data_IF_958052930464
#
_entry.id   IF_958052930464
#
_cell.length_a   1.000
_cell.length_b   1.000
_cell.length_c   1.000
_cell.angle_alpha   90.00
_cell.angle_beta   90.00
_cell.angle_gamma   90.00
#
_symmetry.space_group_name_H-M   'P 1'
#
loop_
_entity.id
_entity.type
_entity.pdbx_description
1 polymer ?
#
# COMPACT_ATOMS: atom_id res chain seq x y z
N UNK A 1 -14.71 7.88 -32.34
CA UNK A 1 -15.20 8.90 -30.63
C UNK A 1 -16.48 8.40 -30.34
N UNK A 2 -16.28 7.67 -29.24
CA UNK A 2 -17.22 7.56 -28.13
C UNK A 2 -18.24 8.75 -27.81
N UNK A 3 -19.57 8.70 -27.62
CA UNK A 3 -19.89 9.76 -26.98
C UNK A 3 -19.70 10.74 -25.50
N UNK A 4 -18.92 9.71 -25.04
CA UNK A 4 -18.52 9.41 -23.77
C UNK A 4 -17.47 11.26 -23.65
N UNK A 5 -16.33 10.86 -24.44
CA UNK A 5 -15.35 11.61 -24.65
C UNK A 5 -15.48 12.82 -25.06
N UNK A 6 -16.73 12.98 -25.82
CA UNK A 6 -16.59 14.28 -26.68
C UNK A 6 -16.61 15.60 -25.72
N UNK A 7 -17.56 15.96 -24.52
CA UNK A 7 -17.18 16.34 -23.76
C UNK A 7 -15.91 17.22 -22.93
N UNK A 8 -15.76 16.02 -22.60
CA UNK A 8 -14.38 15.64 -21.37
C UNK A 8 -12.97 16.45 -22.70
N UNK A 9 -13.16 16.22 -23.60
CA UNK A 9 -11.78 16.83 -24.46
C UNK A 9 -11.21 17.90 -24.27
N UNK A 10 -12.40 18.83 -24.74
CA UNK A 10 -12.43 20.23 -24.19
C UNK A 10 -12.42 20.93 -22.77
N UNK A 11 -12.28 20.02 -22.22
CA UNK A 11 -12.28 20.05 -20.45
C UNK A 11 -10.38 19.76 -20.42
N UNK A 12 -10.31 18.68 -20.83
CA UNK A 12 -8.32 18.47 -20.85
C UNK A 12 -7.53 19.48 -21.19
N UNK A 13 -8.05 20.00 -22.68
CA UNK A 13 -7.33 21.13 -23.39
C UNK A 13 -7.34 22.62 -22.79
N UNK A 14 -8.28 22.54 -21.83
CA UNK A 14 -8.94 23.57 -21.08
C UNK A 14 -7.79 23.63 -19.96
N UNK A 15 -7.61 22.43 -18.78
CA UNK A 15 -6.59 22.50 -17.99
C UNK A 15 -4.84 22.70 -18.39
N UNK A 16 -4.68 22.02 -20.18
CA UNK A 16 -3.28 21.96 -20.61
C UNK A 16 -3.22 23.51 -20.73
N UNK A 17 -4.05 24.59 -21.47
CA UNK A 17 -3.78 25.28 -22.05
C UNK A 17 -3.61 26.50 -20.73
N UNK A 18 -4.17 26.08 -19.59
CA UNK A 18 -4.48 27.50 -18.02
C UNK A 18 -2.93 26.76 -17.69
N UNK A 19 -2.47 25.18 -17.54
CA UNK A 19 -1.37 24.99 -17.10
C UNK A 19 0.21 25.92 -18.02
N UNK A 20 -0.21 25.68 -19.30
CA UNK A 20 0.96 26.18 -19.94
C UNK A 20 1.14 27.80 -19.70
N UNK A 21 -0.12 28.57 -19.30
CA UNK A 21 0.10 29.76 -18.79
C UNK A 21 0.68 30.00 -17.22
N UNK A 22 0.51 29.16 -16.65
CA UNK A 22 1.06 29.40 -15.24
C UNK A 22 2.67 30.03 -15.20
N UNK A 23 2.76 30.57 -14.29
CA UNK A 23 4.19 30.29 -13.70
C UNK A 23 4.97 28.86 -12.92
N UNK A 24 3.94 28.66 -12.08
CA UNK A 24 4.31 27.15 -11.99
C UNK A 24 4.36 25.99 -12.95
N UNK A 25 4.71 26.32 -14.43
CA UNK A 25 5.04 25.37 -15.35
C UNK A 25 5.96 24.56 -15.11
N UNK A 26 7.74 25.33 -15.23
CA UNK A 26 8.62 24.58 -15.36
C UNK A 26 9.56 24.09 -13.78
N UNK A 27 8.56 24.72 -12.95
CA UNK A 27 8.16 23.45 -11.77
C UNK A 27 7.58 22.46 -11.58
N UNK A 28 6.77 22.34 -11.94
CA UNK A 28 5.96 21.61 -11.82
C UNK A 28 6.43 20.69 -13.15
N UNK A 29 6.72 20.56 -14.27
CA UNK A 29 7.87 20.08 -15.04
C UNK A 29 8.93 19.15 -14.31
N UNK A 30 9.83 19.93 -13.96
CA UNK A 30 10.76 19.46 -13.13
C UNK A 30 10.60 18.31 -11.80
N UNK A 31 9.36 18.72 -11.22
CA UNK A 31 8.59 17.67 -10.41
C UNK A 31 8.30 16.50 -10.92
N UNK A 32 7.54 16.50 -12.26
CA UNK A 32 7.37 15.45 -12.59
C UNK A 32 8.35 14.47 -13.15
N UNK A 33 9.30 15.01 -14.45
CA UNK A 33 9.90 14.63 -15.01
C UNK A 33 11.56 14.71 -14.93
N UNK A 34 11.87 15.02 -13.72
CA UNK A 34 13.51 15.81 -13.69
C UNK A 34 13.82 17.10 -13.96
N UNK A 35 15.07 17.26 -13.75
CA UNK A 35 15.37 18.34 -14.40
C UNK A 35 16.58 18.27 -15.60
N UNK A 36 16.83 17.11 -16.45
CA UNK A 36 17.33 16.54 -17.24
C UNK A 36 16.58 16.48 -18.76
N UNK A 37 16.15 16.98 -19.26
CA UNK A 37 14.61 17.14 -19.92
C UNK A 37 15.45 18.25 -21.16
N UNK A 38 14.61 17.78 -22.20
CA UNK A 38 15.24 18.80 -23.40
C UNK A 38 14.27 19.86 -22.96
N UNK A 39 14.61 21.14 -22.52
CA UNK A 39 13.99 22.28 -22.45
C UNK A 39 13.65 22.81 -23.61
N UNK A 40 14.10 22.30 -24.70
CA UNK A 40 13.76 23.29 -26.23
C UNK A 40 12.05 22.18 -26.33
N UNK A 41 12.48 21.44 -26.66
CA UNK A 41 10.76 20.37 -26.58
C UNK A 41 10.05 20.78 -25.69
N UNK A 42 10.20 21.02 -24.52
CA UNK A 42 9.46 21.64 -23.36
C UNK A 42 8.85 22.60 -23.79
N UNK A 43 9.44 23.20 -24.10
CA UNK A 43 9.25 25.25 -24.39
C UNK A 43 8.35 24.97 -26.08
N UNK A 44 8.45 23.84 -27.02
CA UNK A 44 7.66 23.89 -28.35
C UNK A 44 6.02 23.28 -27.51
N UNK A 45 6.28 22.26 -27.01
CA UNK A 45 4.86 21.76 -26.19
C UNK A 45 4.25 22.86 -25.75
N UNK A 46 4.83 23.66 -24.85
CA UNK A 46 4.13 24.76 -23.78
C UNK A 46 3.86 25.90 -25.19
N UNK A 47 4.37 26.28 -26.06
CA UNK A 47 4.00 27.45 -27.33
C UNK A 47 2.71 26.83 -27.52
N UNK A 48 2.82 25.40 -28.02
CA UNK A 48 1.65 24.60 -28.71
C UNK A 48 0.14 24.88 -27.93
N UNK A 49 0.34 24.17 -26.51
CA UNK A 49 -0.41 24.37 -25.55
C UNK A 49 -1.11 25.68 -25.45
N UNK A 50 -0.26 26.69 -25.29
CA UNK A 50 -0.93 28.39 -25.05
C UNK A 50 -1.53 28.97 -26.52
N UNK A 51 -1.11 28.28 -27.63
CA UNK A 51 -1.98 28.74 -28.47
C UNK A 51 -3.27 27.77 -28.99
N UNK A 52 -3.83 27.10 -28.13
CA UNK A 52 -4.72 26.06 -28.18
C UNK A 52 -4.64 25.26 -29.32
N UNK A 53 -3.34 24.49 -29.47
CA UNK A 53 -3.31 23.78 -30.66
C UNK A 53 -2.63 22.25 -29.95
N UNK A 54 -3.56 21.44 -30.04
CA UNK A 54 -3.49 19.85 -28.93
C UNK A 54 -3.28 18.93 -30.44
N UNK A 55 -3.17 19.51 -31.76
CA UNK A 55 -2.94 18.18 -32.83
C UNK A 55 -1.66 17.23 -32.44
N UNK A 56 -0.91 17.91 -31.86
CA UNK A 56 0.59 16.68 -31.19
C UNK A 56 0.39 15.83 -30.35
N UNK A 57 -1.00 15.95 -29.80
CA UNK A 57 -1.00 15.04 -28.50
C UNK A 57 -1.83 13.61 -29.08
N UNK A 58 -1.82 12.51 -28.09
CA UNK A 58 -1.99 11.11 -29.00
C UNK A 58 -3.16 10.62 -29.51
N UNK A 59 -3.51 10.35 -30.32
CA UNK A 59 -5.22 9.90 -30.52
C UNK A 59 -5.35 8.85 -29.56
N UNK A 60 -7.21 8.99 -29.05
CA UNK A 60 -7.62 7.86 -28.23
C UNK A 60 -7.58 6.94 -28.93
N UNK A 61 -7.73 5.56 -28.42
CA UNK A 61 -8.44 4.19 -28.67
C UNK A 61 -8.67 3.85 -27.50
N UNK A 62 -10.37 3.43 -27.49
CA UNK A 62 -11.23 2.66 -26.85
C UNK A 62 -11.12 1.16 -26.95
N UNK A 63 -10.70 0.60 -26.06
CA UNK A 63 -10.45 -0.87 -25.73
C UNK A 63 -11.04 -1.56 -24.59
N UNK A 64 -11.79 -2.70 -25.42
CA UNK A 64 -12.67 -3.41 -24.21
C UNK A 64 -11.18 -4.12 -22.92
N UNK A 65 -11.76 -4.31 -21.94
CA UNK A 65 -11.42 -5.38 -20.98
C UNK A 65 -11.02 -6.33 -20.65
N UNK A 66 -11.29 -7.00 -21.77
CA UNK A 66 -10.52 -8.52 -22.34
C UNK A 66 -8.96 -8.16 -23.22
N UNK A 67 -8.81 -6.52 -23.41
CA UNK A 67 -7.60 -6.12 -23.97
C UNK A 67 -7.05 -5.78 -23.01
N UNK A 68 -7.26 -4.61 -22.35
CA UNK A 68 -6.50 -3.85 -21.60
C UNK A 68 -6.49 -3.92 -19.84
N UNK A 69 -7.23 -5.65 -19.78
CA UNK A 69 -7.14 -5.69 -18.68
C UNK A 69 -8.25 -4.73 -17.49
N UNK A 70 -7.30 -4.63 -16.31
CA UNK A 70 -8.24 -3.85 -15.70
C UNK A 70 -7.67 -2.36 -15.50
N UNK A 71 -6.83 -2.00 -16.24
CA UNK A 71 -6.15 -0.94 -16.34
C UNK A 71 -7.33 0.16 -16.62
N UNK A 72 -7.48 0.99 -15.99
CA UNK A 72 -8.45 2.48 -16.60
C UNK A 72 -7.81 3.06 -17.58
N UNK A 73 -7.02 3.22 -18.02
CA UNK A 73 -5.78 3.93 -19.31
C UNK A 73 -4.55 3.46 -19.71
N UNK A 74 -3.92 3.49 -21.01
CA UNK A 74 -2.90 3.16 -20.76
C UNK A 74 -1.81 4.32 -22.07
N UNK A 75 -0.55 4.33 -22.30
CA UNK A 75 -0.18 5.34 -23.20
C UNK A 75 1.25 4.19 -23.75
N UNK A 76 1.33 4.24 -25.05
CA UNK A 76 2.50 3.72 -25.59
C UNK A 76 3.15 4.61 -26.37
N UNK A 77 4.20 4.84 -26.18
CA UNK A 77 5.32 5.41 -26.98
C UNK A 77 5.42 5.00 -27.91
N UNK A 78 5.82 3.58 -28.52
CA UNK A 78 6.14 2.73 -29.40
C UNK A 78 4.92 3.03 -30.85
N UNK A 79 3.53 3.40 -30.27
CA UNK A 79 2.31 3.75 -31.79
C UNK A 79 2.22 4.98 -31.03
N UNK A 80 2.24 5.59 -30.50
CA UNK A 80 1.73 6.98 -29.97
C UNK A 80 0.67 7.42 -29.61
N UNK A 81 0.05 6.52 -28.88
CA UNK A 81 -1.75 6.48 -28.69
C UNK A 81 -2.07 6.22 -27.39
N UNK A 82 -2.82 6.72 -26.71
CA UNK A 82 -3.71 6.40 -25.46
C UNK A 82 -5.01 5.51 -25.67
N UNK A 83 -4.56 4.76 -24.88
CA UNK A 83 -5.60 3.65 -24.98
C UNK A 83 -6.37 3.89 -23.63
N UNK A 84 -7.51 4.04 -23.47
CA UNK A 84 -8.67 3.87 -23.16
C UNK A 84 -9.70 2.84 -22.62
N UNK A 85 -9.85 1.86 -21.37
CA UNK A 85 -10.89 0.93 -21.16
C UNK A 85 -12.46 1.56 -21.48
N UNK A 86 -12.93 0.73 -22.20
CA UNK A 86 -14.36 0.96 -22.30
C UNK A 86 -15.13 1.01 -21.00
N UNK A 87 -15.35 0.05 -19.97
CA UNK A 87 -16.05 0.01 -18.93
C UNK A 87 -15.51 1.18 -18.12
N UNK A 88 -14.17 1.63 -17.80
CA UNK A 88 -13.92 2.72 -17.25
C UNK A 88 -14.73 4.34 -17.98
N UNK A 89 -14.59 4.06 -19.65
CA UNK A 89 -15.57 5.29 -19.51
C UNK A 89 -16.89 5.86 -19.41
N UNK A 90 -17.73 3.67 -19.24
CA UNK A 90 -19.28 3.82 -18.88
C UNK A 90 -19.63 4.27 -17.37
N UNK A 91 -18.57 3.73 -16.37
CA UNK A 91 -18.97 4.08 -15.20
C UNK A 91 -18.21 4.97 -14.50
N UNK A 92 -16.90 5.42 -14.88
CA UNK A 92 -16.60 6.89 -14.28
C UNK A 92 -17.28 7.79 -14.54
N UNK A 93 -16.41 8.74 -13.54
CA UNK A 93 -17.15 10.63 -13.55
C UNK A 93 -16.34 10.92 -14.74
N UNK A 94 -17.23 11.95 -15.02
CA UNK A 94 -16.31 13.09 -16.01
C UNK A 94 -14.61 13.75 -15.63
N UNK A 95 -15.03 13.51 -14.11
CA UNK A 95 -13.32 14.32 -13.63
C UNK A 95 -12.62 12.66 -13.30
N UNK A 96 -12.73 12.07 -13.36
CA UNK A 96 -12.17 10.72 -13.42
C UNK A 96 -11.42 10.46 -14.58
N UNK A 97 -12.23 9.99 -15.58
CA UNK A 97 -11.62 10.76 -16.72
C UNK A 97 -10.84 11.56 -17.37
N UNK A 98 -11.14 13.07 -17.04
CA UNK A 98 -9.79 13.68 -17.33
C UNK A 98 -8.47 13.67 -16.57
N UNK A 99 -9.11 12.91 -15.36
CA UNK A 99 -7.64 12.34 -14.48
C UNK A 99 -6.86 11.39 -14.99
N UNK A 100 -7.02 10.73 -15.82
CA UNK A 100 -7.00 9.47 -16.43
C UNK A 100 -6.36 9.77 -17.78
N UNK A 101 -7.22 10.60 -18.51
CA UNK A 101 -6.26 11.03 -20.35
C UNK A 101 -5.35 12.03 -19.45
N UNK A 102 -5.38 12.89 -18.53
CA UNK A 102 -4.21 13.56 -18.01
C UNK A 102 -2.90 13.36 -17.86
N UNK A 103 -3.20 12.17 -17.06
CA UNK A 103 -1.92 10.94 -16.76
C UNK A 103 -1.22 10.67 -18.01
N UNK A 104 -2.05 9.83 -18.66
CA UNK A 104 -1.77 9.79 -20.00
C UNK A 104 -0.85 10.35 -21.17
N UNK A 105 -1.30 11.57 -21.17
CA UNK A 105 -0.54 12.50 -21.71
C UNK A 105 0.31 13.46 -21.00
N UNK A 106 0.57 12.87 -19.77
CA UNK A 106 1.97 12.96 -18.82
C UNK A 106 3.30 12.23 -19.15
N UNK A 107 2.51 10.73 -19.74
CA UNK A 107 3.59 9.70 -20.24
C UNK A 107 4.18 10.25 -21.67
N UNK A 108 3.42 10.52 -22.53
CA UNK A 108 3.04 11.47 -23.83
C UNK A 108 4.65 12.13 -23.93
N UNK A 109 4.31 13.26 -22.74
CA UNK A 109 5.08 14.52 -22.34
C UNK A 109 6.28 13.93 -22.11
N UNK A 110 6.78 13.11 -21.12
CA UNK A 110 7.73 12.16 -20.87
C UNK A 110 8.65 11.69 -22.34
N UNK A 111 7.81 10.48 -22.65
CA UNK A 111 8.55 10.28 -23.96
C UNK A 111 8.77 11.58 -24.95
N UNK A 112 8.57 12.83 -24.86
CA UNK A 112 8.66 14.15 -26.06
C UNK A 112 10.15 14.29 -25.61
N UNK A 113 9.96 14.33 -24.05
CA UNK A 113 11.02 15.61 -23.78
C UNK A 113 12.36 14.59 -23.05
N UNK A 114 12.23 14.07 -22.49
CA UNK A 114 13.17 12.53 -21.82
C UNK A 114 13.65 11.50 -22.55
N UNK A 115 14.65 11.38 -22.88
CA UNK A 115 15.31 10.38 -23.78
C UNK A 115 15.36 8.84 -23.32
N UNK A 116 15.19 8.57 -22.17
CA UNK A 116 15.35 7.55 -21.19
C UNK A 116 14.15 7.99 -19.69
N UNK A 117 12.66 7.09 -19.62
CA UNK A 117 11.97 6.96 -19.04
C UNK A 117 12.36 7.99 -17.62
N UNK A 118 10.89 8.65 -17.20
CA UNK A 118 11.20 9.24 -15.70
C UNK A 118 10.93 8.31 -14.78
N UNK A 119 11.36 8.32 -13.71
CA UNK A 119 11.32 6.60 -13.15
C UNK A 119 10.32 7.37 -12.23
N UNK A 120 8.93 6.11 -12.21
CA UNK A 120 8.28 6.32 -11.40
C UNK A 120 6.61 6.16 -12.31
N UNK A 121 5.92 7.30 -11.69
CA UNK A 121 4.50 7.17 -12.16
C UNK A 121 4.77 8.87 -12.44
N UNK A 122 5.81 9.06 -13.69
CA UNK A 122 5.59 10.36 -13.72
C UNK A 122 4.22 11.21 -14.30
N UNK A 123 3.30 9.92 -15.14
CA UNK A 123 2.03 10.61 -15.37
C UNK A 123 1.20 10.63 -14.57
N UNK A 124 0.45 10.08 -13.03
CA UNK A 124 0.13 10.60 -12.34
C UNK A 124 0.59 12.13 -11.40
N UNK A 125 1.94 12.00 -11.22
CA UNK A 125 2.68 12.84 -10.79
C UNK A 125 1.96 14.27 -11.71
N UNK A 126 2.44 14.44 -13.32
CA UNK A 126 2.07 15.62 -13.94
C UNK A 126 0.50 15.27 -13.92
N UNK A 127 -0.59 14.60 -14.35
CA UNK A 127 -2.34 15.21 -14.14
C UNK A 127 -2.18 15.61 -12.70
N UNK A 128 -1.52 15.23 -11.34
CA UNK A 128 -2.46 15.88 -10.47
C UNK A 128 -1.89 17.28 -10.01
N UNK A 129 -0.15 17.61 -10.84
CA UNK A 129 0.35 19.18 -10.67
C UNK A 129 -0.18 20.03 -12.19
N UNK A 130 -1.13 19.78 -13.24
CA UNK A 130 -1.55 19.99 -13.87
C UNK A 130 -2.72 20.70 -13.52
N UNK A 131 -3.18 20.29 -12.59
CA UNK A 131 -4.70 20.08 -11.46
C UNK A 131 -4.51 21.28 -10.78
N UNK A 132 -3.40 21.44 -10.46
CA UNK A 132 -3.22 22.15 -9.21
C UNK A 132 -3.53 21.81 -7.74
N UNK A 133 -2.98 20.50 -7.74
CA UNK A 133 -2.78 20.23 -6.76
C UNK A 133 -1.54 20.20 -5.88
N UNK A 134 -1.68 19.89 -4.44
CA UNK A 134 -0.46 19.86 -3.58
C UNK A 134 0.27 18.69 -3.54
N UNK A 135 0.93 17.82 -4.03
CA UNK A 135 1.70 16.49 -3.64
C UNK A 135 2.59 16.63 -2.64
N UNK A 136 2.22 16.04 -1.30
CA UNK A 136 2.88 16.41 0.04
C UNK A 136 3.99 15.47 -0.33
N UNK A 137 5.22 15.64 0.32
CA UNK A 137 6.77 14.72 0.10
C UNK A 137 6.54 13.48 0.34
N UNK A 138 6.09 13.27 1.17
CA UNK A 138 5.41 11.75 1.10
C UNK A 138 5.00 11.00 -0.23
N UNK A 139 3.79 11.73 -0.83
CA UNK A 139 3.14 11.20 -1.41
C UNK A 139 4.15 11.06 -2.95
N UNK A 140 4.91 11.96 -3.17
CA UNK A 140 5.58 12.33 -3.96
C UNK A 140 7.23 11.67 -4.40
N UNK A 141 7.53 11.34 -2.96
CA UNK A 141 7.99 10.20 -2.90
C UNK A 141 7.65 8.73 -3.28
N UNK A 142 6.47 8.24 -3.11
CA UNK A 142 6.05 6.89 -3.13
C UNK A 142 5.61 7.00 -4.66
N UNK A 143 5.08 7.68 -5.57
CA UNK A 143 5.21 7.89 -6.92
C UNK A 143 6.16 8.02 -7.53
N UNK A 144 7.17 8.75 -7.58
CA UNK A 144 8.22 8.69 -7.76
C UNK A 144 9.09 6.95 -7.86
N UNK A 145 8.65 6.18 -7.23
CA UNK A 145 9.19 4.59 -6.60
C UNK A 145 8.18 3.68 -7.39
N UNK A 146 7.27 4.38 -7.93
CA UNK A 146 5.92 3.39 -8.49
C UNK A 146 5.90 3.09 -10.29
N UNK A 147 6.55 2.38 -10.49
CA UNK A 147 6.83 1.92 -11.77
C UNK A 147 5.55 1.06 -12.58
N UNK A 148 4.66 1.68 -13.14
CA UNK A 148 3.84 1.20 -13.74
C UNK A 148 3.86 0.41 -15.30
N UNK A 149 4.73 0.54 -15.75
CA UNK A 149 5.65 -0.28 -16.87
C UNK A 149 4.79 -1.71 -17.28
N UNK A 150 4.29 -2.52 -18.51
CA UNK A 150 3.72 -3.49 -18.91
C UNK A 150 3.66 -2.97 -19.87
N UNK A 151 3.28 -4.82 -20.62
CA UNK A 151 3.15 -5.20 -21.99
C UNK A 151 1.22 -5.10 -21.90
N UNK A 152 1.37 -5.12 -23.25
CA UNK A 152 -0.30 -4.74 -23.27
C UNK A 152 -0.40 -5.31 -25.01
N UNK A 153 -0.85 -6.47 -25.10
CA UNK A 153 -1.74 -7.10 -26.24
C UNK A 153 -2.50 -6.68 -27.03
N UNK A 154 -2.08 -5.77 -28.37
CA UNK A 154 -3.27 -5.41 -29.40
C UNK A 154 -3.50 -5.84 -30.81
N UNK A 155 -4.41 -6.76 -31.07
CA UNK A 155 -4.80 -7.19 -32.38
C UNK A 155 -3.23 -8.27 -33.04
N UNK A 156 -2.55 -8.86 -31.99
CA UNK A 156 -1.36 -9.65 -31.83
C UNK A 156 0.12 -8.98 -31.65
N UNK A 157 -0.38 -7.72 -31.31
CA UNK A 157 1.31 -6.96 -31.29
C UNK A 157 1.39 -6.86 -29.97
N UNK A 158 2.69 -7.30 -29.38
CA UNK A 158 2.71 -6.76 -27.95
C UNK A 158 3.83 -5.17 -28.05
N UNK A 159 2.86 -4.40 -26.76
CA UNK A 159 3.41 -3.19 -26.94
C UNK A 159 3.72 -2.62 -25.34
N UNK A 160 4.83 -2.13 -25.66
CA UNK A 160 5.24 -1.71 -24.02
C UNK A 160 4.69 -0.61 -23.77
N UNK A 161 3.73 -0.23 -22.59
CA UNK A 161 2.44 0.94 -22.11
C UNK A 161 3.20 1.13 -20.83
N UNK A 162 2.71 2.44 -20.02
CA UNK A 162 2.76 2.59 -18.50
C UNK A 162 1.01 2.82 -19.03
N UNK A 163 0.17 2.21 -17.59
CA UNK A 163 -0.75 1.52 -17.47
C UNK A 163 -1.66 2.49 -15.92
N UNK A 164 -2.29 3.22 -16.06
CA UNK A 164 -3.32 3.84 -14.84
C UNK A 164 -3.60 2.57 -13.93
N UNK A 165 -3.25 2.56 -12.83
CA UNK A 165 -3.58 1.61 -12.09
C UNK A 165 -3.55 2.09 -10.95
N UNK A 166 -4.63 1.92 -9.68
CA UNK A 166 -4.76 2.67 -8.41
C UNK A 166 -3.49 1.50 -7.85
N UNK A 167 -2.54 2.44 -6.87
CA UNK A 167 -1.62 2.29 -6.53
C UNK A 167 -2.17 1.75 -5.10
N UNK A 168 -1.44 0.66 -4.15
CA UNK A 168 -2.16 0.27 -3.22
C UNK A 168 -0.40 -0.14 -2.03
N UNK A 169 -0.53 0.80 -1.19
CA UNK A 169 0.61 0.67 0.06
C UNK A 169 -0.20 0.46 1.38
N UNK A 170 1.06 -0.30 1.96
CA UNK A 170 0.58 -0.86 3.47
C UNK A 170 1.73 -0.21 4.67
N UNK A 171 0.83 -0.10 5.70
CA UNK A 171 1.87 0.56 6.79
C UNK A 171 1.15 0.10 8.67
N UNK A 172 1.73 0.05 9.60
CA UNK A 172 1.58 -0.30 10.53
C UNK A 172 1.63 1.17 11.08
N UNK A 173 0.43 1.53 12.11
CA UNK A 173 0.41 2.62 12.79
C UNK A 173 1.55 2.92 14.16
N UNK A 174 1.40 3.73 14.99
CA UNK A 174 2.33 3.51 16.31
C UNK A 174 0.71 3.15 17.49
N UNK A 175 1.11 2.16 17.88
CA UNK A 175 2.36 1.39 18.84
C UNK A 175 2.41 0.36 17.38
N UNK A 176 3.77 0.08 17.15
CA UNK A 176 4.22 -0.61 16.32
C UNK A 176 5.28 -2.15 17.14
N UNK A 177 4.50 -2.32 18.41
CA UNK A 177 4.91 -3.45 19.67
C UNK A 177 3.92 -3.05 20.52
N UNK A 178 3.13 -4.31 20.41
CA UNK A 178 1.80 -4.62 21.84
C UNK A 178 2.18 -5.49 22.74
N UNK A 179 1.57 -5.93 23.97
CA UNK A 179 1.75 -6.85 24.60
C UNK A 179 0.59 -7.61 24.49
N UNK A 180 0.70 -8.88 24.98
CA UNK A 180 -0.24 -10.07 24.60
C UNK A 180 -1.46 -9.98 25.52
N UNK A 181 -1.57 -9.54 26.67
CA UNK A 181 -2.43 -9.19 27.63
C UNK A 181 -2.92 -7.84 27.72
N UNK A 182 -2.61 -6.87 26.48
CA UNK A 182 -2.41 -5.46 26.27
C UNK A 182 -3.27 -5.13 25.99
N UNK A 183 -4.38 -3.84 26.30
CA UNK A 183 -5.23 -3.11 25.56
C UNK A 183 -4.89 -2.90 24.17
N UNK A 184 -4.02 -2.85 24.39
CA UNK A 184 -3.51 -1.92 22.92
C UNK A 184 -3.27 -3.11 21.49
N UNK A 185 -3.79 -3.08 20.07
CA UNK A 185 -3.79 -3.93 19.11
C UNK A 185 -3.36 -3.24 18.02
N UNK A 186 -2.63 -3.91 17.12
CA UNK A 186 -1.79 -3.41 16.13
C UNK A 186 -2.55 -3.24 14.69
N UNK A 187 -2.65 -2.10 13.93
CA UNK A 187 -3.32 -1.54 12.99
C UNK A 187 -2.65 -0.82 11.67
N UNK A 188 -2.82 -2.39 10.83
CA UNK A 188 -2.11 -2.55 9.63
C UNK A 188 -3.33 -1.98 8.74
N UNK A 189 -2.94 -0.55 7.79
CA UNK A 189 -3.62 0.39 7.17
C UNK A 189 -2.93 -0.05 5.57
N UNK A 190 -3.92 -0.12 5.14
CA UNK A 190 -3.67 -0.38 3.66
C UNK A 190 -4.48 0.81 3.14
N UNK A 191 -3.41 1.71 2.18
CA UNK A 191 -3.68 2.76 1.53
C UNK A 191 -4.11 2.41 0.28
N UNK A 192 -5.00 3.03 -1.27
CA UNK A 192 -5.02 2.52 -2.17
C UNK A 192 -5.03 4.50 -2.42
N UNK A 193 -3.87 4.89 -3.61
CA UNK A 193 -3.77 6.24 -4.04
C UNK A 193 -4.76 5.59 -5.55
N UNK A 194 -4.99 6.57 -6.81
CA UNK A 194 -5.18 6.65 -7.79
C UNK A 194 -6.98 6.36 -8.16
N UNK A 195 -7.61 5.68 -8.95
CA UNK A 195 -8.73 5.31 -8.59
C UNK A 195 -9.39 4.57 -7.86
N UNK A 196 -10.44 5.05 -7.15
CA UNK A 196 -11.08 4.61 -6.40
C UNK A 196 -12.53 3.95 -6.53
N UNK A 197 -13.06 4.34 -7.87
CA UNK A 197 -14.39 4.18 -8.47
C UNK A 197 -14.80 3.14 -8.12
N UNK A 198 -14.25 1.75 -8.73
CA UNK A 198 -14.74 0.43 -8.26
C UNK A 198 -13.94 -0.55 -7.37
N UNK A 199 -14.95 -1.72 -6.74
CA UNK A 199 -14.09 -1.94 -5.31
C UNK A 199 -12.80 -2.47 -5.62
N UNK A 200 -11.56 -2.98 -5.07
CA UNK A 200 -10.78 -3.51 -4.84
C UNK A 200 -10.33 -4.61 -4.34
N UNK A 201 -9.68 -5.83 -4.18
CA UNK A 201 -9.47 -6.73 -3.47
C UNK A 201 -8.03 -6.68 -4.15
N UNK A 202 -7.14 -6.88 -2.88
CA UNK A 202 -5.92 -6.75 -2.65
C UNK A 202 -5.50 -7.99 -1.67
N UNK A 203 -4.68 -8.43 -2.22
CA UNK A 203 -4.01 -9.97 -1.47
C UNK A 203 -2.31 -9.59 -0.43
N UNK A 204 -1.91 -10.17 -0.09
CA UNK A 204 -0.71 -10.07 0.93
C UNK A 204 -0.55 -11.46 1.92
N UNK A 205 0.85 -11.41 2.31
CA UNK A 205 1.42 -12.39 2.35
C UNK A 205 1.40 -12.23 3.98
N UNK A 206 1.44 -13.36 5.03
CA UNK A 206 1.23 -13.49 6.41
C UNK A 206 2.48 -14.04 6.77
N UNK A 207 3.30 -13.63 7.39
CA UNK A 207 4.75 -14.25 7.83
C UNK A 207 5.46 -14.10 9.59
N UNK A 208 6.25 -14.22 9.75
CA UNK A 208 6.79 -13.63 11.30
C UNK A 208 6.49 -15.32 12.31
N UNK A 209 6.61 -15.30 13.60
CA UNK A 209 6.59 -16.37 14.65
C UNK A 209 5.27 -16.34 15.29
N UNK A 210 4.75 -15.32 15.26
CA UNK A 210 2.97 -15.70 16.02
C UNK A 210 2.57 -16.17 14.73
N UNK A 211 1.89 -17.25 15.87
CA UNK A 211 0.71 -17.95 15.07
C UNK A 211 -0.58 -17.34 14.86
N UNK A 212 -1.88 -17.39 13.84
CA UNK A 212 -3.21 -16.66 13.65
C UNK A 212 -3.65 -17.92 14.53
N UNK A 213 -4.75 -17.14 15.50
CA UNK A 213 -5.79 -17.76 16.02
C UNK A 213 -4.77 -19.17 17.72
N UNK A 214 -3.43 -18.62 17.48
CA UNK A 214 -3.13 -18.79 18.82
C UNK A 214 -2.87 -17.54 19.43
N UNK A 215 -2.31 -16.83 18.97
CA UNK A 215 -1.36 -15.94 19.55
C UNK A 215 -2.04 -14.22 19.51
N UNK A 216 -3.06 -14.05 18.02
CA UNK A 216 -3.35 -12.89 17.78
C UNK A 216 -4.77 -13.65 16.83
N UNK A 217 -6.21 -12.68 17.09
CA UNK A 217 -7.04 -12.60 16.85
C UNK A 217 -6.89 -11.32 15.19
N UNK A 218 -8.08 -11.55 14.68
CA UNK A 218 -8.09 -10.39 13.27
C UNK A 218 -9.13 -9.29 13.10
N UNK A 219 -9.54 -8.45 13.18
CA UNK A 219 -10.82 -8.35 11.96
C UNK A 219 -10.69 -6.93 11.39
N UNK A 220 -10.65 -7.04 9.98
CA UNK A 220 -11.01 -6.16 8.79
C UNK A 220 -10.34 -6.83 7.76
N UNK A 221 -9.72 -8.00 7.30
CA UNK A 221 -9.87 -9.01 6.86
C UNK A 221 -10.77 -9.57 5.58
N UNK A 222 -11.04 -9.42 4.31
CA UNK A 222 -11.57 -10.41 3.81
C UNK A 222 -11.75 -11.71 3.97
N UNK A 223 -10.19 -12.25 3.62
CA UNK A 223 -9.60 -13.13 4.06
C UNK A 223 -8.09 -13.52 5.36
N UNK A 224 -7.96 -14.42 6.03
CA UNK A 224 -6.78 -14.20 6.66
C UNK A 224 -6.40 -15.96 6.79
N UNK A 225 -5.48 -16.29 6.46
CA UNK A 225 -4.96 -17.14 6.67
C UNK A 225 -3.51 -17.29 7.11
N UNK A 226 -3.02 -18.51 7.84
CA UNK A 226 -1.54 -18.11 8.66
C UNK A 226 -0.10 -17.89 7.48
N UNK A 227 -0.16 -17.74 6.27
CA UNK A 227 0.49 -17.52 5.47
C UNK A 227 -0.25 -16.83 4.10
N UNK A 228 -1.15 -16.22 4.43
CA UNK A 228 -2.16 -15.36 2.98
C UNK A 228 -3.14 -14.80 3.86
N UNK A 229 -3.58 -13.86 3.19
CA UNK A 229 -4.82 -13.07 3.43
C UNK A 229 -4.80 -12.24 2.19
N UNK A 230 -6.41 -11.23 2.54
CA UNK A 230 -6.75 -10.13 1.26
C UNK A 230 -7.70 -9.33 1.96
N UNK A 231 -7.67 -8.11 1.66
CA UNK A 231 -8.33 -7.13 2.02
C UNK A 231 -9.38 -6.38 0.54
N UNK A 232 -10.08 -6.24 1.10
CA UNK A 232 -11.05 -5.48 0.12
C UNK A 232 -11.86 -3.95 0.12
N UNK A 233 -11.01 -2.94 -0.30
CA UNK A 233 -11.59 -1.37 -0.37
C UNK A 233 -12.98 -1.34 -1.50
N UNK A 234 -14.02 -1.11 -0.88
CA UNK A 234 -15.10 -0.81 -0.92
C UNK A 234 -14.97 0.27 -2.00
N UNK A 235 -16.07 0.09 -3.39
CA UNK A 235 -16.12 1.19 -3.69
C UNK A 235 -15.97 2.54 -3.88
N UNK A 236 -15.83 3.60 -3.45
CA UNK A 236 -15.43 5.32 -3.35
C UNK A 236 -14.02 4.81 -1.95
N UNK A 237 -13.83 3.80 -1.55
CA UNK A 237 -12.79 3.82 -0.60
C UNK A 237 -11.67 3.72 -0.96
N UNK A 238 -10.49 4.59 -0.16
CA UNK A 238 -9.24 4.47 -0.55
C UNK A 238 -8.40 4.13 0.54
N UNK A 239 -9.08 3.72 1.79
CA UNK A 239 -8.17 3.25 2.98
C UNK A 239 -9.31 2.00 3.45
N UNK A 240 -8.71 0.36 4.26
CA UNK A 240 -8.38 -0.71 4.62
C UNK A 240 -7.98 -0.26 6.09
N UNK A 241 -8.56 -0.94 7.26
CA UNK A 241 -7.49 -0.95 8.44
C UNK A 241 -8.08 -2.39 8.81
N UNK A 242 -6.94 -3.13 9.05
CA UNK A 242 -6.80 -4.77 9.57
C UNK A 242 -5.87 -4.36 10.57
N UNK A 243 -6.71 -4.67 11.83
CA UNK A 243 -6.55 -4.74 13.45
C UNK A 243 -6.35 -6.38 13.75
N UNK A 244 -4.89 -6.27 14.41
CA UNK A 244 -4.51 -7.62 14.80
C UNK A 244 -4.59 -7.40 16.40
N UNK A 245 -5.39 -8.39 17.17
CA UNK A 245 -5.57 -8.38 18.70
C UNK A 245 -4.63 -9.54 19.15
N UNK A 246 -3.72 -9.15 19.98
CA UNK A 246 -3.05 -10.10 20.60
C UNK A 246 -3.97 -11.05 21.62
N UNK A 247 -3.41 -12.63 21.66
CA UNK A 247 -3.98 -13.37 22.76
C UNK A 247 -3.55 -13.31 23.97
N UNK A 248 -4.37 -13.40 24.80
CA UNK A 248 -3.67 -13.49 26.21
C UNK A 248 -3.71 -15.03 26.43
N UNK A 249 -2.35 -15.32 27.26
CA UNK A 249 -2.14 -16.68 27.97
C UNK A 249 -1.73 -16.66 28.75
N UNK A 250 -0.79 -17.70 29.35
CA UNK A 250 -0.14 -17.75 30.71
C UNK A 250 1.67 -18.64 30.06
N UNK A 251 1.96 -18.45 29.12
CA UNK A 251 2.92 -19.78 28.62
C UNK A 251 3.68 -18.90 28.03
N UNK A 252 5.08 -18.24 28.53
CA UNK A 252 6.33 -17.94 28.19
C UNK A 252 6.80 -18.69 27.05
N UNK A 253 6.55 -18.08 26.06
CA UNK A 253 7.23 -18.34 24.74
C UNK A 253 8.12 -17.65 23.97
N UNK A 254 8.22 -16.39 24.47
CA UNK A 254 8.85 -15.19 24.07
C UNK A 254 8.26 -14.12 23.06
N UNK A 255 8.86 -13.13 22.66
CA UNK A 255 8.20 -12.28 22.19
C UNK A 255 7.91 -12.62 20.33
N UNK A 256 7.09 -12.11 19.70
CA UNK A 256 6.58 -12.78 18.58
C UNK A 256 6.21 -11.28 17.52
N UNK A 257 6.51 -12.29 16.04
CA UNK A 257 6.32 -11.16 15.21
C UNK A 257 5.30 -11.42 14.24
N UNK A 258 4.29 -10.57 13.65
CA UNK A 258 3.26 -10.98 12.70
C UNK A 258 4.16 -9.75 11.46
N UNK A 259 4.51 -10.43 10.35
CA UNK A 259 4.97 -9.48 8.96
C UNK A 259 3.96 -9.69 7.93
N UNK A 260 3.02 -8.54 7.52
CA UNK A 260 2.58 -8.69 6.39
C UNK A 260 2.67 -7.98 5.17
N UNK A 261 3.05 -8.74 3.66
CA UNK A 261 3.68 -7.95 2.23
C UNK A 261 2.42 -7.79 1.74
N UNK A 262 2.68 -6.77 1.25
CA UNK A 262 1.44 -6.80 -0.10
C UNK A 262 2.15 -7.99 -1.00
N UNK A 263 0.90 -8.75 -1.98
CA UNK A 263 1.38 -9.32 -2.75
C UNK A 263 0.86 -8.56 -4.59
N UNK A 264 1.84 -9.10 -5.15
CA UNK A 264 1.12 -8.24 -6.49
C UNK A 264 -0.10 -9.12 -7.12
N UNK A 265 -1.03 -8.56 -7.87
CA UNK A 265 -2.30 -8.65 -8.16
C UNK A 265 -3.02 -7.67 -9.46
N UNK A 266 -3.51 -8.43 -9.93
CA UNK A 266 -4.74 -7.59 -11.33
C UNK A 266 -5.38 -6.45 -10.58
N UNK A 267 -5.05 -5.48 -11.36
CA UNK A 267 -5.40 -3.97 -10.61
C UNK A 267 -5.17 -3.25 -10.00
N UNK A 268 -4.18 -3.67 -9.53
CA UNK A 268 -3.54 -2.56 -8.70
C UNK A 268 -1.71 -2.74 -9.15
N UNK A 269 -1.09 -1.59 -8.89
CA UNK A 269 0.57 -1.37 -8.34
C UNK A 269 0.82 -1.87 -6.72
N UNK A 270 1.73 -2.46 -6.48
CA UNK A 270 1.91 -2.71 -5.08
C UNK A 270 3.26 -1.36 -4.39
N UNK A 271 2.91 -0.56 -3.50
CA UNK A 271 3.38 0.78 -3.54
C UNK A 271 4.18 0.43 -2.45
N UNK A 272 3.95 -0.46 -1.44
CA UNK A 272 4.97 -0.98 -0.35
C UNK A 272 5.18 -2.51 -0.75
N UNK A 273 6.72 -2.78 -1.03
CA UNK A 273 7.61 -3.89 -1.76
C UNK A 273 7.95 -4.28 -0.32
N UNK A 274 7.92 -4.01 0.65
CA UNK A 274 9.04 -4.34 2.11
C UNK A 274 7.33 -5.06 2.88
N UNK A 275 8.03 -5.79 3.78
CA UNK A 275 7.40 -6.51 4.84
C UNK A 275 7.35 -5.56 6.01
N UNK A 276 5.87 -5.25 5.99
CA UNK A 276 5.05 -4.10 7.31
C UNK A 276 5.47 -5.16 8.70
N UNK A 277 6.36 -4.95 9.87
CA UNK A 277 6.58 -5.92 10.75
C UNK A 277 5.92 -5.40 12.26
N UNK A 278 5.06 -6.21 13.23
CA UNK A 278 4.58 -5.61 14.23
C UNK A 278 4.95 -6.86 15.00
N UNK A 279 5.47 -6.22 16.54
CA UNK A 279 5.83 -7.11 17.60
C UNK A 279 4.62 -7.68 18.61
N UNK A 280 4.42 -8.69 18.84
CA UNK A 280 3.52 -8.97 20.31
C UNK A 280 4.76 -9.32 21.76
N UNK A 281 4.56 -8.87 22.36
CA UNK A 281 5.75 -8.80 23.56
C UNK A 281 4.75 -10.00 24.37
N UNK A 282 5.83 -11.04 24.83
CA UNK A 282 5.67 -11.81 26.07
C UNK A 282 5.47 -10.96 27.37
N UNK A 283 4.66 -11.06 28.17
CA UNK A 283 4.46 -10.91 29.65
C UNK A 283 4.08 -12.14 30.43
N UNK A 284 4.16 -13.11 29.95
CA UNK A 284 4.73 -14.21 31.54
C UNK A 284 5.80 -14.37 31.65
N UNK A 285 5.58 -15.68 32.82
CA UNK A 285 6.70 -16.10 33.50
C UNK A 285 7.12 -17.87 33.37
N UNK A 286 7.79 -18.23 32.35
CA UNK A 286 8.03 -19.56 32.33
C UNK A 286 7.94 -20.11 33.45
N UNK A 287 7.11 -21.23 33.56
CA UNK A 287 7.00 -21.77 35.10
C UNK A 287 8.16 -22.38 35.51
N UNK A 288 8.21 -21.57 36.77
CA UNK A 288 9.81 -22.12 37.08
C UNK A 288 9.45 -23.50 37.49
N UNK A 289 10.84 -24.45 37.54
CA UNK A 289 11.12 -25.45 38.20
C UNK A 289 11.46 -25.63 39.41
N UNK A 290 10.44 -25.76 40.33
CA UNK A 290 10.52 -26.22 41.73
C UNK A 290 12.20 -27.19 42.13
N UNK A 291 13.14 -26.22 42.06
CA UNK A 291 14.17 -26.44 42.19
C UNK A 291 14.56 -27.03 43.97
N UNK A 292 14.14 -28.15 44.43
CA UNK A 292 13.94 -28.93 45.67
C UNK A 292 15.67 -28.35 46.11
N UNK A 293 15.95 -27.59 46.85
CA UNK A 293 17.06 -27.17 47.41
C UNK A 293 17.28 -28.59 48.35
N UNK A 294 18.44 -28.61 48.32
CA UNK A 294 18.60 -29.92 49.30
C UNK A 294 18.71 -29.03 50.69
N UNK A 295 17.66 -29.17 51.42
CA UNK A 295 16.61 -28.66 52.53
C UNK A 295 18.45 -29.24 53.68
N UNK A 296 19.16 -28.10 53.75
CA UNK A 296 20.69 -28.39 55.06
C UNK A 296 19.66 -29.03 56.13
N UNK A 297 20.73 -30.19 56.74
CA UNK A 297 20.18 -30.72 57.46
C UNK A 297 20.29 -29.76 58.90
N UNK A 298 19.27 -30.08 59.59
CA UNK A 298 19.09 -28.90 60.78
C UNK A 298 20.33 -29.59 61.64
N UNK A 299 21.08 -28.72 62.21
CA UNK A 299 22.54 -28.93 62.97
C UNK A 299 21.91 -28.98 64.38
N UNK A 300 20.68 -29.01 64.81
CA UNK A 300 20.08 -29.38 65.93
C UNK A 300 19.16 -30.35 65.60
N UNK A 301 18.78 -31.39 66.00
CA UNK A 301 17.56 -32.16 66.36
C UNK A 301 16.80 -32.22 66.13
N UNK A 302 15.96 -31.93 65.22
CA UNK A 302 14.43 -31.56 65.19
C UNK A 302 13.52 -32.81 65.78
N UNK A 303 13.21 -32.43 67.33
CA UNK A 303 13.07 -33.30 67.57
C UNK A 303 11.50 -34.12 67.59
N UNK A 304 10.56 -33.22 66.94
CA UNK A 304 9.37 -33.80 66.33
C UNK A 304 8.90 -32.81 64.71
N UNK A 305 9.59 -33.51 63.88
CA UNK A 305 8.76 -33.81 62.26
C UNK A 305 7.75 -34.69 62.48
N UNK A 306 6.66 -34.10 62.70
CA UNK A 306 5.15 -34.80 62.39
C UNK A 306 4.79 -34.80 61.64
N UNK A 307 4.56 -36.23 59.94
CA UNK A 307 4.33 -35.99 59.04
C UNK A 307 2.57 -36.09 58.87
N UNK A 308 1.81 -34.96 58.21
CA UNK A 308 0.52 -34.72 58.03
C UNK A 308 0.09 -34.93 56.77
N UNK A 309 -1.25 -35.23 56.40
CA UNK A 309 -1.42 -35.03 55.31
C UNK A 309 -2.46 -34.18 54.62
N UNK A 310 -2.33 -33.22 55.53
CA UNK A 310 -3.05 -32.00 55.59
C UNK A 310 -2.55 -30.32 55.48
N UNK A 311 -1.50 -30.58 55.89
CA UNK A 311 -0.59 -28.97 56.20
C UNK A 311 0.56 -29.28 55.17
N UNK A 312 1.06 -28.61 54.97
CA UNK A 312 2.29 -28.33 53.93
C UNK A 312 2.63 -26.66 54.04
N UNK A 313 3.76 -26.16 54.38
CA UNK A 313 4.72 -25.02 54.23
C UNK A 313 5.40 -24.87 53.01
N UNK A 314 5.02 -23.84 52.37
CA UNK A 314 5.60 -22.98 50.59
C UNK A 314 6.80 -21.91 51.13
N UNK A 315 8.11 -21.96 50.73
CA UNK A 315 8.72 -20.93 50.52
C UNK A 315 8.62 -20.04 49.47
N UNK A 316 7.99 -19.30 49.77
CA UNK A 316 8.10 -17.96 48.39
C UNK A 316 9.48 -17.27 47.90
N UNK A 317 9.56 -16.84 46.58
CA UNK A 317 11.13 -16.22 46.43
C UNK A 317 11.23 -14.93 47.22
N UNK A 318 10.46 -14.50 47.98
CA UNK A 318 10.81 -13.53 48.92
C UNK A 318 11.21 -13.91 50.37
N UNK A 319 11.61 -14.93 50.63
CA UNK A 319 11.85 -16.12 51.51
C UNK A 319 11.01 -15.66 52.69
N UNK A 320 9.46 -15.41 52.49
CA UNK A 320 8.52 -15.47 53.56
C UNK A 320 7.97 -17.43 53.13
N UNK A 321 7.75 -17.55 54.37
CA UNK A 321 6.82 -19.04 54.27
C UNK A 321 5.24 -18.86 54.45
N UNK A 322 4.36 -19.42 53.20
CA UNK A 322 3.49 -19.76 53.83
C UNK A 322 3.14 -21.19 54.27
N UNK A 323 2.53 -21.02 55.48
CA UNK A 323 1.68 -22.33 55.83
C UNK A 323 -0.23 -22.53 55.37
N UNK A 324 -0.53 -23.53 55.27
CA UNK A 324 -1.86 -23.71 55.12
C UNK A 324 -1.97 -25.53 55.13
N UNK A 325 -2.91 -25.61 56.49
CA UNK A 325 -3.42 -26.71 56.95
C UNK A 325 -4.32 -26.78 58.13
#
# INVERSE_FOLDING_TARGET
>A
MTSSLLPILPVVDDVLFNFAQSDGFWVNLESAFGTSYDAVKATELRQQWQSRNFGQLPPIEVLSDEVLGTANGAYSSSTNKIYLSASFLNTASSAAIVNVILEEIGHYVDAQINQTDSPGDEGAIFAALVQGEVLSPTVLAELKTEDDQGWLEVNGQNLEVEYNNPTVSLSLTSPSTVTEDGPQNLFYVFSRTGDTTNSLTVNFTVSGNATFNSDYGQRGATSFGTTTGSVTFAAGSSVVILSLDPSSDVVSDGNETVALTLAAGTGYAVGTTGAVTGTILDNDVAPGTVVRGSIAKSQYGTRHEYGNRSAFAALKSDGSVVTWG
#
